data_IF_142144684442
#
_entry.id   IF_142144684442
#
_cell.length_a   1.000
_cell.length_b   1.000
_cell.length_c   1.000
_cell.angle_alpha   90.00
_cell.angle_beta   90.00
_cell.angle_gamma   90.00
#
_symmetry.space_group_name_H-M   'P 1'
#
loop_
_entity.id
_entity.type
_entity.pdbx_description
1 polymer ?
#
# COMPACT_ATOMS: atom_id res chain seq x y z
N UNK A 1 -5.17 -15.66 -30.61
CA UNK A 1 -4.26 -14.74 -29.64
C UNK A 1 -4.57 -13.71 -28.95
N UNK A 2 -5.02 -13.97 -27.65
CA UNK A 2 -5.35 -12.72 -26.76
C UNK A 2 -4.02 -11.73 -26.55
N UNK A 3 -3.74 -10.62 -27.43
CA UNK A 3 -2.88 -9.69 -26.41
C UNK A 3 -3.07 -10.02 -25.47
N UNK A 4 -1.67 -10.25 -24.58
CA UNK A 4 -1.66 -9.64 -22.98
C UNK A 4 -1.53 -8.10 -23.16
N UNK A 5 -2.18 -8.07 -22.46
CA UNK A 5 -2.97 -6.57 -22.16
C UNK A 5 -2.09 -5.83 -21.84
N UNK A 6 -1.72 -4.57 -21.36
CA UNK A 6 -0.59 -4.21 -20.85
C UNK A 6 -0.87 -4.75 -19.36
N UNK A 7 0.46 -4.63 -18.61
CA UNK A 7 0.45 -4.80 -17.51
C UNK A 7 -0.23 -3.74 -16.33
N UNK A 8 -1.31 -3.63 -15.63
CA UNK A 8 -2.04 -2.39 -14.67
C UNK A 8 -2.36 -1.70 -16.20
N UNK A 9 -3.23 -1.97 -16.64
CA UNK A 9 -3.68 -1.23 -17.77
C UNK A 9 -5.21 -0.67 -17.23
N UNK A 10 -5.82 -1.39 -16.44
CA UNK A 10 -6.70 -1.16 -15.38
C UNK A 10 -6.57 0.42 -14.59
N UNK A 11 -5.76 0.41 -14.07
CA UNK A 11 -5.09 1.62 -13.24
C UNK A 11 -5.25 2.88 -13.80
N UNK A 12 -4.95 2.82 -15.11
CA UNK A 12 -5.37 4.05 -15.69
C UNK A 12 -6.37 4.29 -16.85
N UNK A 13 -6.77 2.99 -17.11
CA UNK A 13 -8.07 3.35 -18.09
C UNK A 13 -9.15 3.48 -17.18
N UNK A 14 -9.27 3.06 -15.74
CA UNK A 14 -10.88 3.10 -14.94
C UNK A 14 -11.12 4.46 -15.01
N UNK A 15 -10.16 5.69 -15.03
CA UNK A 15 -10.79 6.69 -15.15
C UNK A 15 -11.56 7.24 -16.11
N UNK A 16 -11.97 6.16 -17.41
CA UNK A 16 -12.84 6.29 -18.17
C UNK A 16 -14.38 6.53 -17.52
N UNK A 17 -14.34 5.70 -16.31
CA UNK A 17 -15.30 5.02 -16.29
C UNK A 17 -16.04 6.33 -14.78
N UNK A 18 -17.13 6.65 -14.82
CA UNK A 18 -17.75 7.52 -14.04
C UNK A 18 -17.88 7.19 -12.60
N UNK A 19 -18.44 5.66 -12.46
CA UNK A 19 -18.53 4.91 -11.37
C UNK A 19 -16.88 5.08 -10.46
N UNK A 20 -15.94 3.89 -11.59
CA UNK A 20 -14.21 4.31 -10.77
C UNK A 20 -14.32 5.92 -9.91
N UNK A 21 -14.34 7.27 -11.14
CA UNK A 21 -13.70 8.31 -10.56
C UNK A 21 -14.82 8.94 -9.24
N UNK A 22 -15.77 8.54 -8.55
CA UNK A 22 -17.04 8.78 -7.79
C UNK A 22 -16.42 7.50 -6.72
N UNK A 23 -15.34 6.52 -6.82
CA UNK A 23 -15.06 5.82 -6.00
C UNK A 23 -13.75 6.38 -5.42
N UNK A 24 -13.30 7.17 -7.16
CA UNK A 24 -11.66 7.65 -6.32
C UNK A 24 -12.31 8.70 -5.26
N UNK A 25 -13.21 9.52 -5.41
CA UNK A 25 -13.74 10.74 -4.43
C UNK A 25 -13.92 10.22 -3.43
N UNK A 26 -14.89 9.08 -3.19
CA UNK A 26 -15.24 8.79 -2.44
C UNK A 26 -14.45 8.03 -0.76
N UNK A 27 -13.47 7.48 -1.98
CA UNK A 27 -12.24 6.81 -1.09
C UNK A 27 -11.06 8.11 -0.29
N UNK A 28 -10.51 8.92 -0.98
CA UNK A 28 -10.20 10.28 -0.68
C UNK A 28 -10.98 10.90 0.09
N UNK A 29 -11.85 10.99 -0.10
CA UNK A 29 -13.21 11.77 1.37
C UNK A 29 -13.16 11.56 2.31
N UNK A 30 -13.24 9.98 2.36
CA UNK A 30 -13.27 8.88 3.62
C UNK A 30 -12.31 8.64 4.04
N UNK A 31 -11.29 8.63 3.84
CA UNK A 31 -9.90 8.62 4.16
C UNK A 31 -9.24 10.03 4.99
N UNK A 32 -9.59 10.65 4.52
CA UNK A 32 -9.39 12.29 4.63
C UNK A 32 -10.18 13.05 6.01
N UNK A 33 -11.27 12.60 5.79
CA UNK A 33 -12.68 12.86 6.80
C UNK A 33 -12.29 12.14 8.22
N UNK A 34 -11.32 10.75 8.00
CA UNK A 34 -11.30 10.08 9.46
C UNK A 34 -9.66 10.75 9.93
N UNK A 35 -8.88 10.72 8.69
CA UNK A 35 -7.69 11.32 9.01
C UNK A 35 -7.17 12.67 9.76
N UNK A 36 -8.06 13.45 9.44
CA UNK A 36 -7.82 15.35 9.59
C UNK A 36 -8.07 15.21 11.21
N UNK A 37 -9.37 14.51 11.76
CA UNK A 37 -9.42 15.08 13.12
C UNK A 37 -8.76 14.49 14.27
N UNK A 38 -8.35 13.18 13.71
CA UNK A 38 -7.44 12.74 14.50
C UNK A 38 -5.45 12.99 14.36
N UNK A 39 -5.26 14.01 13.38
CA UNK A 39 -3.85 14.78 13.19
C UNK A 39 -3.56 15.34 14.88
N UNK A 40 -4.76 15.65 15.92
CA UNK A 40 -4.23 16.12 17.22
C UNK A 40 -4.05 15.05 17.89
N UNK A 41 -3.61 14.08 17.60
CA UNK A 41 -3.32 12.66 18.50
C UNK A 41 -2.03 12.60 17.91
N UNK A 42 -0.99 12.86 18.21
CA UNK A 42 0.81 12.78 17.61
C UNK A 42 0.90 11.69 18.31
N UNK A 43 1.49 10.53 17.60
CA UNK A 43 2.50 9.31 17.88
C UNK A 43 3.77 9.59 17.87
N UNK A 44 4.23 10.40 17.14
CA UNK A 44 5.54 11.40 16.84
C UNK A 44 5.17 12.72 16.62
N UNK A 45 5.42 13.79 17.59
CA UNK A 45 5.35 15.16 17.24
C UNK A 45 5.87 15.26 16.20
N UNK A 46 4.93 15.98 15.25
CA UNK A 46 5.30 16.47 13.76
C UNK A 46 5.64 15.73 12.30
N UNK A 47 5.84 14.28 13.17
CA UNK A 47 6.19 13.28 12.19
C UNK A 47 5.13 12.34 12.01
N UNK A 48 3.79 11.84 13.02
CA UNK A 48 3.52 10.69 12.49
C UNK A 48 2.47 10.67 13.66
N UNK A 49 0.85 10.28 13.49
CA UNK A 49 -0.38 10.40 14.51
C UNK A 49 -0.93 9.36 14.64
N UNK A 50 -1.78 8.66 15.72
CA UNK A 50 -2.23 7.41 15.58
C UNK A 50 -3.72 7.59 14.09
N UNK A 51 -3.26 6.74 13.20
CA UNK A 51 -3.98 6.48 12.05
C UNK A 51 -4.68 5.64 11.98
N UNK A 52 -5.97 5.51 12.86
CA UNK A 52 -7.36 4.00 12.45
C UNK A 52 -7.39 4.25 11.00
N UNK A 53 -7.48 5.84 10.12
CA UNK A 53 -7.83 5.40 8.79
C UNK A 53 -7.26 4.87 8.16
N UNK A 54 -5.88 4.32 8.50
CA UNK A 54 -4.88 3.72 7.55
C UNK A 54 -6.11 2.12 6.97
N UNK A 55 -6.94 1.91 7.80
CA UNK A 55 -8.08 0.58 7.58
C UNK A 55 -8.58 0.83 5.95
N UNK A 56 -8.73 2.24 5.43
CA UNK A 56 -9.16 2.50 4.33
C UNK A 56 -8.46 1.95 3.06
N UNK A 57 -7.08 2.30 2.85
CA UNK A 57 -6.68 2.24 1.72
C UNK A 57 -7.06 0.13 1.58
N UNK A 58 -6.47 -0.65 2.62
CA UNK A 58 -6.43 -1.63 2.54
C UNK A 58 -7.85 -2.62 2.01
N UNK A 59 -8.98 -2.04 3.14
CA UNK A 59 -10.34 -2.88 2.93
C UNK A 59 -10.73 -2.15 1.42
N UNK A 60 -11.20 -0.64 1.14
CA UNK A 60 -11.61 0.08 -0.30
C UNK A 60 -10.57 -0.16 -1.01
N UNK A 61 -9.55 -0.64 -0.98
CA UNK A 61 -8.73 -1.15 -2.65
C UNK A 61 -9.36 -2.29 -2.87
N UNK A 62 -9.45 -3.68 -1.70
CA UNK A 62 -10.30 -4.95 -1.94
C UNK A 62 -11.88 -4.75 -2.61
N UNK A 63 -12.26 -3.78 -2.30
CA UNK A 63 -14.07 -3.55 -2.62
C UNK A 63 -14.07 -2.69 -4.26
N UNK A 64 -13.11 -2.08 -4.59
CA UNK A 64 -13.03 -1.00 -5.48
C UNK A 64 -12.01 -0.91 -6.37
N UNK A 65 -10.94 -1.31 -6.04
CA UNK A 65 -9.91 -2.00 -6.83
C UNK A 65 -8.75 -0.89 -6.87
N UNK A 66 -8.67 -0.46 -8.19
CA UNK A 66 -7.46 0.66 -8.20
C UNK A 66 -8.03 1.96 -8.00
N UNK A 67 -9.17 2.30 -7.87
CA UNK A 67 -9.97 3.32 -7.97
C UNK A 67 -9.62 3.93 -6.18
N UNK A 68 -9.22 2.75 -5.47
CA UNK A 68 -9.01 3.33 -3.94
C UNK A 68 -7.99 3.02 -3.68
N UNK A 69 -6.66 2.56 -5.22
CA UNK A 69 -5.19 3.35 -4.72
C UNK A 69 -5.00 4.43 -5.30
N UNK A 70 -5.85 4.81 -5.67
CA UNK A 70 -5.58 6.27 -6.31
C UNK A 70 -6.35 6.94 -5.20
N UNK A 71 -7.39 6.65 -4.63
CA UNK A 71 -8.25 7.24 -3.57
C UNK A 71 -7.59 7.52 -2.41
N UNK A 72 -6.35 6.67 -1.80
CA UNK A 72 -5.27 6.78 -0.74
C UNK A 72 -4.44 7.56 -0.83
N UNK A 73 -4.36 7.80 -2.08
CA UNK A 73 -2.78 8.66 -2.30
C UNK A 73 -3.70 10.27 -2.20
N UNK A 74 -4.30 10.47 -3.00
CA UNK A 74 -5.14 11.63 -2.74
C UNK A 74 -6.01 11.72 -1.50
N UNK A 75 -6.52 10.90 -0.40
CA UNK A 75 -6.81 11.00 1.00
C UNK A 75 -5.73 11.60 1.41
N UNK A 76 -4.63 10.75 1.47
CA UNK A 76 -3.24 11.02 2.20
C UNK A 76 -2.83 12.83 2.15
N UNK A 77 -3.01 12.91 0.40
CA UNK A 77 -2.48 14.40 0.53
C UNK A 77 -2.82 15.11 0.81
N UNK A 78 -4.71 15.20 0.89
CA UNK A 78 -5.60 15.86 1.31
C UNK A 78 -5.60 16.61 3.28
N UNK A 79 -5.33 15.00 3.55
CA UNK A 79 -5.06 15.32 4.93
C UNK A 79 -3.77 15.92 5.38
N UNK A 80 -2.43 15.76 4.26
CA UNK A 80 -1.18 16.61 4.78
C UNK A 80 -1.48 17.96 5.01
N UNK A 81 -2.25 18.78 3.99
CA UNK A 81 -2.93 19.57 3.85
C UNK A 81 -3.46 20.40 4.88
N UNK A 82 -3.87 19.66 6.01
CA UNK A 82 -3.90 20.25 7.22
C UNK A 82 -2.95 20.19 8.62
N UNK A 83 -1.44 20.02 7.97
CA UNK A 83 -0.85 20.41 9.28
C UNK A 83 0.57 19.85 9.00
N UNK A 84 0.64 18.38 7.97
CA UNK A 84 1.86 18.01 7.91
C UNK A 84 2.39 17.89 6.32
N UNK A 85 2.07 19.14 5.70
CA UNK A 85 2.31 19.31 4.31
C UNK A 85 3.74 19.73 4.36
N UNK A 86 4.54 18.77 3.26
CA UNK A 86 6.05 18.92 3.22
C UNK A 86 6.68 18.44 2.14
N UNK A 87 7.65 18.07 1.87
CA UNK A 87 8.58 17.46 0.77
C UNK A 87 8.38 15.97 0.94
N UNK A 88 7.87 15.52 1.94
CA UNK A 88 7.68 14.20 2.74
C UNK A 88 6.52 13.49 1.99
N UNK A 89 5.12 14.46 1.70
CA UNK A 89 4.22 14.40 1.04
C UNK A 89 3.86 13.77 -0.23
N UNK A 90 5.17 13.77 -1.03
CA UNK A 90 5.06 13.58 -2.22
C UNK A 90 5.35 12.05 -2.40
N UNK A 91 6.27 11.48 -1.41
CA UNK A 91 6.47 10.04 -0.85
C UNK A 91 5.13 9.68 -0.26
N UNK A 92 4.50 10.42 0.84
CA UNK A 92 2.98 10.04 1.37
C UNK A 92 1.89 9.72 0.08
N UNK A 93 2.05 11.07 -1.08
CA UNK A 93 1.44 10.18 -2.06
C UNK A 93 1.59 8.95 -2.57
N UNK A 94 2.71 8.68 -3.30
CA UNK A 94 3.36 7.06 -3.33
C UNK A 94 3.03 6.29 -3.24
N UNK A 95 3.39 6.74 -1.41
CA UNK A 95 3.58 5.24 -0.26
C UNK A 95 2.10 4.72 -0.28
N UNK A 96 1.21 5.66 -0.15
CA UNK A 96 -0.63 5.25 0.15
C UNK A 96 -0.95 5.10 -1.50
N UNK A 97 -0.72 4.95 -2.31
CA UNK A 97 -0.99 4.77 -3.53
C UNK A 97 -0.88 3.08 -3.69
N UNK A 98 0.82 3.07 -3.29
CA UNK A 98 1.00 1.53 -3.00
C UNK A 98 0.65 0.42 -2.29
N UNK A 99 -0.12 1.77 -0.74
CA UNK A 99 -0.47 0.96 0.21
C UNK A 99 -1.87 -0.03 -0.54
N UNK A 100 -2.50 0.91 -1.09
CA UNK A 100 -4.11 -0.27 -1.64
C UNK A 100 -3.54 -0.54 -2.80
N UNK A 101 -2.50 -0.06 -3.99
CA UNK A 101 -2.59 -1.22 -5.22
C UNK A 101 -1.84 -2.55 -4.65
N UNK A 102 -1.07 -2.38 -3.47
CA UNK A 102 -0.72 -3.92 -2.97
C UNK A 102 -1.88 -4.46 -2.68
N UNK A 103 -2.65 -4.39 -1.92
CA UNK A 103 -4.04 -4.89 -1.43
C UNK A 103 -4.53 -5.51 -2.36
N UNK A 104 -5.26 -4.55 -3.45
CA UNK A 104 -6.06 -4.77 -4.71
C UNK A 104 -4.42 -6.08 -5.75
N UNK A 105 -3.77 -5.77 -6.05
CA UNK A 105 -3.13 -7.05 -7.15
C UNK A 105 -2.28 -7.77 -5.92
N UNK A 106 -2.15 -8.02 -4.74
CA UNK A 106 -1.91 -9.46 -4.12
C UNK A 106 -2.97 -10.19 -3.79
N UNK A 107 -4.58 -9.57 -3.59
CA UNK A 107 -5.67 -10.77 -3.16
C UNK A 107 -6.04 -11.90 -4.18
N UNK A 108 -6.01 -12.56 -3.45
CA UNK A 108 -5.95 -14.09 -4.08
C UNK A 108 -5.11 -14.62 -5.20
N UNK A 109 -3.90 -14.22 -5.13
CA UNK A 109 -2.71 -14.72 -5.84
C UNK A 109 -1.02 -14.71 -4.97
N UNK A 110 -1.91 -15.46 -3.72
CA UNK A 110 -0.75 -15.98 -2.96
C UNK A 110 -0.25 -17.41 -2.99
N UNK A 111 -1.41 -17.96 -4.18
CA UNK A 111 -1.16 -20.16 -4.43
C UNK A 111 -2.30 -20.29 -3.05
N UNK A 112 -1.46 -21.15 -2.45
CA UNK A 112 -1.74 -21.99 -1.25
C UNK A 112 -2.76 -21.05 -0.18
N UNK A 113 -2.01 -19.68 0.04
CA UNK A 113 -2.30 -19.21 1.23
C UNK A 113 -3.29 -17.95 0.87
N UNK A 114 -3.86 -18.64 -0.62
CA UNK A 114 -4.93 -17.10 -0.71
C UNK A 114 -6.76 -18.51 -0.66
N UNK A 115 -7.30 -17.84 -0.04
CA UNK A 115 -8.50 -18.17 0.61
C UNK A 115 -9.73 -18.99 -0.15
N UNK A 116 -9.59 -18.18 -1.70
CA UNK A 116 -10.64 -18.59 -2.61
C UNK A 116 -11.83 -18.38 -1.90
N UNK A 117 -12.34 -17.95 -0.86
CA UNK A 117 -13.56 -17.58 -0.30
C UNK A 117 -14.40 -15.97 -0.78
N UNK A 118 -15.92 -15.44 -0.40
CA UNK A 118 -16.41 -14.40 -0.72
C UNK A 118 -15.53 -13.75 1.02
N UNK A 119 -15.58 -12.75 0.24
CA UNK A 119 -15.01 -11.52 1.25
C UNK A 119 -15.30 -11.13 2.56
N UNK A 120 -17.07 -12.06 2.48
CA UNK A 120 -17.83 -11.83 3.92
C UNK A 120 -17.90 -12.98 4.68
N UNK A 121 -17.47 -13.81 4.23
CA UNK A 121 -16.66 -15.00 4.75
C UNK A 121 -16.04 -15.21 5.85
N UNK A 122 -16.00 -15.78 7.23
CA UNK A 122 -15.67 -15.47 8.63
C UNK A 122 -14.62 -16.59 8.93
N UNK A 123 -14.32 -17.15 7.63
CA UNK A 123 -13.18 -18.28 7.64
C UNK A 123 -11.66 -17.70 8.14
N UNK A 124 -11.24 -18.89 9.12
CA UNK A 124 -9.87 -18.33 9.13
C UNK A 124 -8.49 -17.72 8.44
N UNK A 125 -9.16 -19.06 7.21
CA UNK A 125 -8.02 -18.42 6.26
C UNK A 125 -8.34 -17.56 5.34
N UNK A 126 -9.23 -16.82 5.34
CA UNK A 126 -9.49 -15.65 4.86
C UNK A 126 -8.97 -13.96 5.59
N UNK A 127 -9.47 -14.66 7.22
CA UNK A 127 -8.41 -13.42 8.06
C UNK A 127 -7.26 -13.41 7.79
N UNK A 128 -6.52 -15.03 7.56
CA UNK A 128 -4.89 -14.82 7.58
C UNK A 128 -4.57 -14.46 5.76
N UNK A 129 -5.27 -14.57 5.14
CA UNK A 129 -4.87 -13.57 3.91
C UNK A 129 -4.65 -12.35 3.80
N UNK A 130 -6.47 -11.99 4.23
CA UNK A 130 -5.92 -10.40 4.75
C UNK A 130 -5.32 -9.90 5.30
N UNK A 131 -4.49 -10.45 7.04
CA UNK A 131 -3.47 -9.99 7.44
C UNK A 131 -1.93 -9.88 7.08
N UNK A 132 -2.05 -11.09 5.51
CA UNK A 132 -0.66 -10.97 5.07
C UNK A 132 -0.50 -9.96 4.03
N UNK A 133 -1.89 -9.38 3.49
CA UNK A 133 -2.15 -8.63 2.33
C UNK A 133 -1.76 -7.27 3.35
N UNK A 134 -2.55 -7.20 4.47
CA UNK A 134 -2.51 -5.92 5.23
C UNK A 134 -0.87 -5.54 5.36
N UNK A 135 -0.25 -6.70 5.81
CA UNK A 135 1.13 -6.54 6.10
C UNK A 135 1.83 -6.20 5.22
N UNK A 136 2.33 -6.77 3.83
CA UNK A 136 3.00 -6.44 3.24
C UNK A 136 2.65 -4.79 2.67
N UNK A 137 1.29 -4.88 2.51
CA UNK A 137 0.68 -3.65 2.02
C UNK A 137 1.34 -2.03 2.82
N UNK A 138 0.97 -2.44 4.30
CA UNK A 138 1.95 -1.66 5.01
C UNK A 138 3.56 -1.30 4.99
N UNK A 139 4.11 -2.26 4.89
CA UNK A 139 4.97 -2.72 5.13
C UNK A 139 5.70 -1.72 3.70
N UNK A 140 5.51 -2.06 2.41
CA UNK A 140 5.68 -1.37 1.18
C UNK A 140 4.99 0.29 1.16
N UNK A 141 4.28 0.43 1.62
CA UNK A 141 3.69 2.33 2.02
C UNK A 141 4.73 2.69 2.96
N UNK A 142 5.60 2.24 3.72
CA UNK A 142 6.43 2.34 4.93
C UNK A 142 7.60 2.56 4.02
N UNK A 143 8.04 1.51 3.25
CA UNK A 143 9.31 1.45 2.75
C UNK A 143 9.26 2.84 1.66
N UNK A 144 8.59 3.10 0.79
CA UNK A 144 8.36 4.31 -0.10
C UNK A 144 8.57 5.94 0.75
N UNK A 145 7.61 6.19 1.82
CA UNK A 145 7.67 7.08 2.52
C UNK A 145 8.69 6.96 3.31
N UNK A 146 9.55 5.96 3.75
CA UNK A 146 10.97 6.58 4.67
C UNK A 146 11.83 6.61 3.47
N UNK A 147 11.43 5.79 2.77
CA UNK A 147 13.09 5.88 1.86
C UNK A 147 13.07 7.35 0.75
N UNK A 148 12.05 7.97 0.94
CA UNK A 148 11.78 9.36 0.10
C UNK A 148 12.62 10.17 0.80
N UNK A 149 12.06 10.22 2.61
CA UNK A 149 12.05 11.02 3.59
C UNK A 149 13.62 11.10 4.42
N UNK A 150 13.69 9.96 3.94
CA UNK A 150 15.49 9.59 4.00
C UNK A 150 16.33 10.38 3.26
N UNK A 151 15.99 10.39 2.11
CA UNK A 151 16.50 10.80 0.93
C UNK A 151 16.79 12.40 0.94
N UNK A 152 15.60 13.02 1.60
CA UNK A 152 15.83 14.33 1.64
C UNK A 152 16.37 14.28 3.61
N UNK A 153 16.79 13.84 4.21
CA UNK A 153 17.57 13.82 5.45
C UNK A 153 16.15 14.13 6.90
N UNK A 154 14.90 14.46 6.02
CA UNK A 154 14.12 14.68 6.83
C UNK A 154 14.06 13.89 8.82
N UNK A 155 14.08 12.39 8.12
CA UNK A 155 13.95 11.46 9.21
C UNK A 155 14.70 10.48 9.16
N UNK A 156 15.32 9.71 9.56
CA UNK A 156 16.14 8.58 9.33
C UNK A 156 15.32 7.25 8.54
N UNK A 157 15.37 6.13 8.00
CA UNK A 157 14.26 5.29 7.28
C UNK A 157 14.28 3.91 8.52
N UNK A 158 15.47 3.67 9.43
CA UNK A 158 15.24 3.08 10.38
C UNK A 158 14.78 2.84 11.46
N UNK A 159 14.01 4.35 11.91
CA UNK A 159 13.23 4.59 12.45
C UNK A 159 11.89 4.94 12.09
N UNK A 160 11.55 5.75 10.69
CA UNK A 160 10.40 5.87 10.15
C UNK A 160 9.93 4.84 10.00
N UNK A 161 10.21 4.05 8.80
CA UNK A 161 9.83 2.57 8.46
C UNK A 161 9.02 1.87 9.78
N UNK A 162 9.75 1.16 10.82
CA UNK A 162 9.32 -0.05 11.63
C UNK A 162 7.66 1.17 12.02
N UNK A 163 7.87 2.60 12.62
CA UNK A 163 6.68 2.84 13.18
C UNK A 163 5.51 3.47 12.40
N UNK A 164 5.67 3.51 10.86
CA UNK A 164 4.92 3.69 9.96
C UNK A 164 4.23 2.20 9.82
N UNK A 165 4.70 1.27 9.52
CA UNK A 165 4.61 0.03 9.23
C UNK A 165 3.42 -0.33 10.61
N UNK A 166 4.07 -0.21 11.41
CA UNK A 166 3.04 -0.98 12.56
C UNK A 166 1.98 -0.13 12.49
N UNK A 167 1.72 1.31 12.65
CA UNK A 167 0.87 2.13 12.62
C UNK A 167 -0.27 1.96 11.71
N UNK A 168 0.15 1.87 10.72
CA UNK A 168 -0.65 1.17 9.28
C UNK A 168 -1.28 -0.21 9.59
N UNK A 169 -0.38 -1.17 10.03
CA UNK A 169 -0.38 -2.69 9.88
C UNK A 169 -1.66 -2.80 11.11
N UNK A 170 -1.60 -2.37 12.50
CA UNK A 170 -2.65 -2.52 13.71
C UNK A 170 -3.73 -1.93 13.04
N UNK A 171 -3.78 -0.54 12.86
CA UNK A 171 -5.06 -0.31 12.35
C UNK A 171 -5.88 -1.28 11.34
N UNK A 172 -4.94 -1.41 10.05
CA UNK A 172 -5.37 -2.24 9.07
C UNK A 172 -6.31 -3.71 9.78
N UNK A 173 -5.06 -4.77 10.58
CA UNK A 173 -5.51 -5.89 11.11
C UNK A 173 -6.32 -5.81 12.36
N UNK A 174 -6.74 -4.52 12.49
CA UNK A 174 -7.58 -4.72 13.99
C UNK A 174 -9.63 -4.52 13.61
N UNK A 175 -9.22 -3.45 12.49
CA UNK A 175 -10.51 -2.74 11.98
C UNK A 175 -11.09 -3.31 10.58
N UNK A 176 -9.98 -4.14 9.85
CA UNK A 176 -10.17 -4.14 8.68
C UNK A 176 -10.97 -5.51 8.70
N UNK A 177 -10.90 -6.81 8.93
CA UNK A 177 -11.97 -7.72 8.59
C UNK A 177 -13.04 -7.05 9.07
N UNK A 178 -13.95 -6.39 10.26
CA UNK A 178 -14.73 -6.17 10.41
C UNK A 178 -15.57 -5.08 9.93
N UNK A 179 -14.48 -4.08 9.29
CA UNK A 179 -15.10 -3.44 8.11
C UNK A 179 -15.53 -3.86 6.74
N UNK A 180 -14.54 -5.18 6.38
CA UNK A 180 -14.72 -5.93 5.20
C UNK A 180 -16.30 -6.57 5.09
N UNK A 181 -16.46 -7.45 6.03
CA UNK A 181 -17.29 -8.03 6.73
C UNK A 181 -18.58 -7.34 6.34
N UNK A 182 -18.83 -5.91 6.65
CA UNK A 182 -19.73 -4.77 7.27
C UNK A 182 -19.81 -4.30 5.76
N UNK A 183 -18.92 -3.94 5.25
CA UNK A 183 -18.85 -3.14 3.77
C UNK A 183 -19.35 -4.14 2.11
N UNK A 184 -18.64 -5.20 2.33
CA UNK A 184 -18.95 -6.12 1.12
C UNK A 184 -19.90 -6.17 0.74
N UNK A 185 -20.74 -7.48 1.54
CA UNK A 185 -22.23 -7.33 1.38
C UNK A 185 -23.02 -5.97 0.98
N UNK A 186 -22.60 -4.90 1.51
CA UNK A 186 -23.43 -3.72 0.64
C UNK A 186 -22.76 -3.43 -0.58
N UNK A 187 -21.29 -2.89 -1.08
CA UNK A 187 -20.88 -2.59 -1.80
C UNK A 187 -21.53 -3.99 -3.26
N UNK A 188 -21.47 -5.50 -3.18
CA UNK A 188 -21.68 -5.85 -4.06
C UNK A 188 -23.43 -5.66 -4.35
N UNK A 189 -24.18 -5.50 -3.13
CA UNK A 189 -25.80 -5.12 -3.57
C UNK A 189 -26.19 -3.74 -4.32
N UNK A 190 -24.96 -2.90 -4.17
CA UNK A 190 -24.82 -1.55 -4.86
C UNK A 190 -24.38 -1.11 -6.37
N UNK A 191 -24.10 -3.13 -6.48
CA UNK A 191 -22.61 -2.71 -7.97
C UNK A 191 -21.98 -2.03 -7.72
N UNK A 192 -21.33 -1.54 -6.90
CA UNK A 192 -19.85 -0.99 -6.95
C UNK A 192 -18.63 -1.97 -6.68
N UNK A 193 -18.90 -2.77 -6.69
CA UNK A 193 -17.49 -3.19 -6.88
C UNK A 193 -16.85 -3.38 -7.80
N UNK A 194 -15.33 -3.34 -7.66
CA UNK A 194 -14.37 -2.90 -9.11
C UNK A 194 -14.77 -4.24 -9.97
N UNK A 195 -14.98 -5.44 -9.39
CA UNK A 195 -15.38 -6.29 -10.61
C UNK A 195 -16.52 -6.46 -11.23
N UNK A 196 -17.40 -5.43 -10.89
CA UNK A 196 -19.14 -5.03 -11.28
C UNK A 196 -18.85 -4.19 -12.12
N UNK A 197 -17.95 -3.01 -12.17
CA UNK A 197 -17.50 -1.75 -12.95
C UNK A 197 -16.90 -1.99 -14.51
N UNK A 198 -15.75 -2.85 -14.03
CA UNK A 198 -15.13 -3.10 -15.09
C UNK A 198 -15.22 -4.33 -16.01
N UNK A 199 -14.95 -4.60 -17.36
CA UNK A 199 -15.31 -5.11 -18.36
C UNK A 199 -13.95 -6.31 -18.03
N UNK A 200 -14.09 -7.34 -18.00
CA UNK A 200 -13.32 -8.52 -17.66
C UNK A 200 -12.19 -8.51 -18.76
N UNK A 201 -12.27 -7.68 -19.87
CA UNK A 201 -11.19 -7.59 -21.03
C UNK A 201 -10.20 -6.22 -20.58
N UNK A 202 -10.87 -5.17 -19.41
CA UNK A 202 -10.07 -4.15 -18.99
C UNK A 202 -9.52 -4.53 -18.10
N UNK A 203 -9.67 -5.45 -17.41
CA UNK A 203 -8.74 -6.37 -16.24
C UNK A 203 -7.33 -6.56 -16.75
N UNK A 204 -6.33 -6.35 -16.16
CA UNK A 204 -4.96 -7.10 -16.69
C UNK A 204 -5.17 -8.17 -15.80
N UNK A 205 -4.67 -9.17 -16.53
CA UNK A 205 -4.29 -10.29 -15.87
C UNK A 205 -2.68 -10.56 -16.03
N UNK A 206 -1.55 -10.30 -15.20
CA UNK A 206 -0.39 -10.43 -15.33
C UNK A 206 0.44 -12.11 -15.62
N UNK A 207 0.73 -11.67 -16.50
CA UNK A 207 1.51 -13.37 -17.67
C UNK A 207 2.02 -14.31 -16.23
N UNK A 208 2.28 -13.86 -14.70
CA UNK A 208 2.74 -14.86 -13.92
C UNK A 208 2.49 -14.24 -12.72
N UNK A 209 1.15 -14.41 -11.98
CA UNK A 209 0.82 -13.90 -11.04
C UNK A 209 1.42 -14.26 -9.87
N UNK A 210 1.65 -15.59 -9.52
CA UNK A 210 2.35 -16.26 -8.76
C UNK A 210 4.14 -15.86 -8.37
N UNK A 211 4.00 -15.46 -9.71
CA UNK A 211 5.72 -14.59 -9.62
C UNK A 211 5.45 -13.50 -8.85
N UNK A 212 4.35 -12.95 -9.50
CA UNK A 212 4.04 -11.68 -9.20
C UNK A 212 3.99 -11.14 -7.77
N UNK A 213 3.64 -12.04 -6.65
CA UNK A 213 3.54 -11.89 -6.00
C UNK A 213 4.51 -12.31 -4.61
N UNK A 214 5.44 -13.41 -5.33
CA UNK A 214 6.31 -12.99 -5.04
C UNK A 214 7.61 -12.10 -4.56
N UNK A 215 7.49 -11.83 -6.19
CA UNK A 215 8.40 -10.54 -6.15
C UNK A 215 7.60 -9.12 -5.58
N UNK A 216 6.85 -9.01 -5.22
CA UNK A 216 6.33 -8.17 -3.92
C UNK A 216 6.55 -8.49 -3.10
N UNK A 217 6.46 -9.62 -2.25
CA UNK A 217 6.84 -10.05 -0.85
C UNK A 217 8.13 -9.97 -0.30
N UNK A 218 9.18 -10.48 -1.89
CA UNK A 218 11.04 -10.36 -1.45
C UNK A 218 11.27 -8.71 -1.57
N UNK A 219 10.43 -7.82 -2.72
CA UNK A 219 10.97 -6.27 -3.18
C UNK A 219 9.97 -5.19 -1.90
N UNK A 220 8.60 -5.31 -1.07
CA UNK A 220 8.44 -4.93 -0.24
C UNK A 220 8.77 -5.00 1.39
N UNK A 221 9.24 -6.44 1.53
CA UNK A 221 9.72 -6.90 2.91
C UNK A 221 10.78 -6.40 2.65
N UNK A 222 12.04 -6.84 1.68
CA UNK A 222 13.28 -6.30 0.97
C UNK A 222 13.71 -5.07 1.57
N UNK A 223 12.71 -4.62 0.93
CA UNK A 223 12.86 -2.81 1.35
C UNK A 223 13.16 -2.33 2.28
N UNK A 224 11.78 -2.74 3.11
CA UNK A 224 11.93 -2.51 4.83
C UNK A 224 13.05 -3.39 5.27
N UNK A 225 13.25 -4.48 5.70
CA UNK A 225 14.46 -4.45 6.02
C UNK A 225 15.82 -4.49 5.80
N UNK A 226 16.24 -4.60 4.64
CA UNK A 226 17.67 -3.87 4.30
C UNK A 226 17.43 -2.11 4.43
N UNK A 227 16.48 -1.56 4.05
CA UNK A 227 16.36 -0.02 4.87
C UNK A 227 16.54 0.14 6.07
N UNK A 228 16.14 -0.54 6.99
CA UNK A 228 16.35 -0.77 8.48
C UNK A 228 17.69 -0.90 8.87
N UNK A 229 18.46 -2.01 8.17
CA UNK A 229 19.68 -2.25 8.38
C UNK A 229 21.02 -1.47 8.36
N UNK A 230 20.60 -0.93 7.06
CA UNK A 230 21.56 0.04 6.05
C UNK A 230 21.84 1.23 7.25
N UNK A 231 20.36 2.03 7.58
CA UNK A 231 20.07 3.47 8.47
C UNK A 231 20.13 3.00 10.06
N UNK A 232 20.15 2.28 10.37
CA UNK A 232 20.61 1.70 11.76
C UNK A 232 22.31 1.04 11.94
N UNK A 233 22.92 1.12 10.73
CA UNK A 233 24.49 0.97 10.86
C UNK A 233 24.42 -0.67 10.75
N UNK A 234 23.54 -1.33 11.34
CA UNK A 234 23.69 -2.85 11.41
C UNK A 234 24.64 -3.30 10.20
N UNK A 235 24.77 -2.63 8.72
CA UNK A 235 25.22 -3.39 7.94
C UNK A 235 27.09 -2.77 7.93
N UNK A 236 27.99 -2.12 8.87
CA UNK A 236 28.88 -1.47 9.24
C UNK A 236 29.45 -2.90 9.32
N UNK A 237 29.55 -4.17 9.87
CA UNK A 237 29.73 -4.98 10.18
C UNK A 237 30.10 -6.04 9.14
N UNK A 238 29.66 -5.93 7.35
CA UNK A 238 29.83 -6.38 6.07
C UNK A 238 30.45 -5.88 5.24
N UNK A 239 31.51 -6.92 5.09
CA UNK A 239 32.52 -6.72 4.03
C UNK A 239 32.03 -5.83 2.74
N UNK A 240 30.80 -5.24 2.31
CA UNK A 240 30.17 -4.26 1.77
C UNK A 240 30.16 -3.16 2.40
N UNK A 241 30.96 -2.49 2.29
CA UNK A 241 30.71 -0.83 2.30
C UNK A 241 29.99 0.01 1.06
N UNK A 242 28.95 -0.35 1.70
CA UNK A 242 28.10 0.93 0.22
C UNK A 242 28.07 2.45 0.80
N UNK A 243 29.27 3.14 0.52
CA UNK A 243 28.89 4.72 0.34
C UNK A 243 29.77 5.19 1.78
N UNK A 244 30.71 5.93 1.83
CA UNK A 244 31.28 6.86 2.73
C UNK A 244 30.80 7.78 2.40
N UNK A 245 29.66 7.99 3.02
CA UNK A 245 28.85 9.31 3.16
C UNK A 245 27.89 9.35 4.50
N UNK A 246 26.85 10.46 4.10
CA UNK A 246 26.01 10.57 4.47
C UNK A 246 24.81 9.29 4.80
N UNK A 247 24.35 8.77 5.54
CA UNK A 247 23.31 7.45 5.92
C UNK A 247 22.38 7.66 5.07
N UNK A 248 21.64 8.58 4.75
CA UNK A 248 20.39 8.75 3.97
C UNK A 248 20.51 7.94 2.07
N UNK A 249 22.06 8.92 1.78
CA UNK A 249 22.39 8.33 0.32
C UNK A 249 22.57 6.49 0.41
N UNK A 250 23.27 5.67 1.08
CA UNK A 250 22.93 4.86 0.87
C UNK A 250 22.11 3.81 1.51
N UNK A 251 21.02 4.30 2.42
CA UNK A 251 20.26 4.11 2.11
C UNK A 251 19.24 3.74 1.31
N UNK A 252 19.34 5.01 0.55
CA UNK A 252 18.26 5.32 -0.82
C UNK A 252 18.89 4.10 -1.93
N UNK A 253 20.24 4.06 -1.87
CA UNK A 253 20.75 3.09 -2.66
C UNK A 253 20.38 1.38 -2.63
N UNK A 254 20.85 1.16 -1.40
CA UNK A 254 20.26 0.04 -0.67
C UNK A 254 19.14 -0.62 -1.05
N UNK A 255 17.99 0.32 -0.66
CA UNK A 255 16.34 0.23 -1.23
C UNK A 255 15.82 0.03 -2.75
N UNK A 256 16.46 1.16 -3.22
CA UNK A 256 16.15 1.37 -4.51
C UNK A 256 15.76 -0.52 -5.25
N UNK A 257 16.60 -1.16 -5.24
CA UNK A 257 16.58 -2.21 -6.24
C UNK A 257 15.39 -2.85 -5.46
N UNK A 258 15.08 -2.99 -4.11
CA UNK A 258 13.95 -4.00 -3.70
C UNK A 258 12.71 -2.91 -4.13
N UNK A 259 12.66 -1.65 -4.43
CA UNK A 259 11.12 -0.68 -4.50
C UNK A 259 10.96 -1.36 -6.00
N UNK A 260 12.02 -1.62 -6.98
CA UNK A 260 12.22 -1.62 -8.72
C UNK A 260 11.69 -2.93 -8.26
N UNK A 261 12.10 -4.06 -7.84
CA UNK A 261 11.42 -5.47 -7.83
C UNK A 261 9.64 -5.51 -7.44
N UNK A 262 9.86 -4.90 -6.31
CA UNK A 262 8.24 -4.66 -6.02
C UNK A 262 7.86 -4.43 -7.10
N UNK A 263 7.45 -3.12 -7.90
CA UNK A 263 6.84 -2.69 -8.81
C UNK A 263 6.99 -3.51 -10.29
N UNK A 264 8.31 -4.34 -10.21
CA UNK A 264 7.91 -5.16 -11.22
C UNK A 264 7.38 -6.64 -11.05
N UNK A 265 6.93 -6.48 -9.88
CA UNK A 265 5.76 -7.24 -8.93
C UNK A 265 4.35 -7.00 -9.61
N UNK A 266 4.27 -6.10 -9.31
CA UNK A 266 3.23 -5.46 -9.31
C UNK A 266 2.47 -5.47 -10.80
N UNK A 267 3.51 -5.23 -12.04
CA UNK A 267 3.30 -6.14 -13.04
C UNK A 267 3.13 -6.76 -13.85
N UNK A 268 3.95 -8.42 -13.04
CA UNK A 268 3.65 -9.65 -13.50
C UNK A 268 2.40 -10.11 -12.78
N UNK A 269 1.64 -9.21 -11.54
CA UNK A 269 0.55 -9.70 -10.54
C UNK A 269 -0.51 -9.41 -11.46
#
# INVERSE_FOLDING_TARGET
MRSAGDPMREVFTMWRHTKMVVLVALTAGVYAAILIPLKGIPLIPGITEIRPANVIPVVFSLLFGPAAAWGAAFGNLIGDFFGTLSLGSIFGFVGNFFYGLTAYKLWGKMGPLSSKQPMDSRSGRLILEYMLVAFLASAVCSAFISWGVDLFGLVPFGFLGPVITLNNFVAAAILGPFLLWLLYPRAKRWDILWTEILEPDEISRGPFPWVGAILMWVGGIGALVVGIMISTGMYASLPFQFGTGTTGFATVIGVLPFLILFVLGCLLA
#
